data_IF_211292807387
#
_entry.id   IF_211292807387
#
_cell.length_a   1.000
_cell.length_b   1.000
_cell.length_c   1.000
_cell.angle_alpha   90.00
_cell.angle_beta   90.00
_cell.angle_gamma   90.00
#
_symmetry.space_group_name_H-M   'P 1'
#
loop_
_entity.id
_entity.type
_entity.pdbx_description
1 polymer ?
#
# COMPACT_ATOMS: atom_id res chain seq x y z
N UNK A 1 2.43 -28.35 -8.65
CA UNK A 1 3.04 -28.37 -6.84
C UNK A 1 4.18 -27.45 -6.65
N UNK A 2 3.60 -26.25 -6.48
CA UNK A 2 4.84 -25.08 -5.86
C UNK A 2 5.03 -25.28 -4.84
N UNK A 3 6.37 -25.53 -4.15
CA UNK A 3 7.23 -25.74 -3.43
C UNK A 3 6.62 -24.83 -1.73
N UNK A 4 6.43 -25.52 -0.98
CA UNK A 4 6.26 -24.70 0.54
C UNK A 4 6.94 -23.66 0.88
N UNK A 5 8.05 -23.42 0.39
CA UNK A 5 8.97 -22.08 0.94
C UNK A 5 9.01 -20.96 -0.53
N UNK A 6 8.20 -21.01 -0.98
CA UNK A 6 7.28 -19.96 -2.20
C UNK A 6 6.09 -19.89 -1.87
N UNK A 7 5.23 -20.66 -0.93
CA UNK A 7 3.69 -20.41 -0.87
C UNK A 7 3.46 -19.15 -0.23
N UNK A 8 4.38 -19.00 0.82
CA UNK A 8 4.51 -17.74 1.51
C UNK A 8 4.75 -16.08 0.88
N UNK A 9 5.31 -16.32 -0.04
CA UNK A 9 5.38 -15.00 -1.24
C UNK A 9 4.23 -14.96 -2.00
N UNK A 10 3.76 -16.11 -1.75
CA UNK A 10 2.53 -15.95 -2.72
C UNK A 10 0.88 -15.04 -1.91
N UNK A 11 1.15 -15.37 -0.82
CA UNK A 11 0.01 -14.48 0.08
C UNK A 11 0.01 -12.66 -0.34
N UNK A 12 1.49 -11.90 0.02
CA UNK A 12 1.77 -10.74 -0.62
C UNK A 12 1.51 -10.87 -2.35
N UNK A 13 1.33 -12.19 -2.71
CA UNK A 13 1.22 -12.39 -4.34
C UNK A 13 0.01 -13.00 -4.35
N UNK A 14 -0.63 -13.89 -3.32
CA UNK A 14 -1.93 -14.12 -3.65
C UNK A 14 -3.31 -13.86 -3.61
N UNK A 15 -3.03 -12.36 -3.26
CA UNK A 15 -3.87 -11.40 -3.73
C UNK A 15 -3.37 -11.06 -5.35
N UNK A 16 -2.62 -11.55 -6.24
CA UNK A 16 -2.13 -11.34 -7.16
C UNK A 16 -2.34 -12.12 -8.22
N UNK A 17 -3.09 -12.22 -9.17
CA UNK A 17 -3.74 -13.24 -9.95
C UNK A 17 -2.89 -14.04 -11.34
N UNK A 18 -3.04 -14.98 -10.85
CA UNK A 18 -2.47 -16.41 -11.76
C UNK A 18 -2.63 -15.70 -13.41
N UNK A 19 -1.66 -14.92 -13.71
CA UNK A 19 -1.52 -14.97 -15.22
C UNK A 19 -0.35 -14.76 -15.48
N UNK A 20 0.93 -15.32 -15.86
CA UNK A 20 1.76 -15.42 -17.06
C UNK A 20 2.04 -14.06 -17.15
N UNK A 21 3.27 -13.86 -16.40
CA UNK A 21 4.65 -13.14 -17.23
C UNK A 21 4.84 -11.79 -18.14
N UNK A 22 3.78 -11.05 -17.87
CA UNK A 22 3.40 -10.02 -18.51
C UNK A 22 3.68 -8.97 -17.57
N UNK A 23 4.49 -7.75 -17.23
CA UNK A 23 4.29 -6.72 -16.49
C UNK A 23 3.32 -6.12 -16.86
N UNK A 24 2.22 -5.96 -15.98
CA UNK A 24 0.82 -5.64 -16.48
C UNK A 24 0.45 -4.62 -15.32
N UNK A 25 0.56 -3.50 -15.62
CA UNK A 25 -0.23 -2.38 -15.00
C UNK A 25 -1.52 -2.76 -15.07
N UNK A 26 -2.21 -2.66 -13.49
CA UNK A 26 -3.78 -2.39 -13.14
C UNK A 26 -4.32 -1.58 -14.35
N UNK A 27 -5.33 -2.23 -14.81
CA UNK A 27 -6.23 -1.51 -15.09
C UNK A 27 -6.90 0.08 -15.30
N UNK A 28 -7.29 -0.34 -14.13
CA UNK A 28 -7.77 1.10 -13.54
C UNK A 28 -7.34 2.15 -12.74
N UNK A 29 -5.80 1.84 -12.15
CA UNK A 29 -5.09 2.76 -11.47
C UNK A 29 -3.88 3.27 -12.32
N UNK A 30 -3.28 2.27 -13.76
CA UNK A 30 -2.10 2.72 -14.22
C UNK A 30 -0.90 2.06 -13.77
N UNK A 31 -0.96 1.59 -11.91
CA UNK A 31 0.00 1.14 -10.98
C UNK A 31 0.20 -0.35 -12.02
N UNK A 32 1.85 -0.40 -11.25
CA UNK A 32 2.23 -2.02 -11.17
C UNK A 32 1.90 -3.01 -10.16
N UNK A 33 1.60 -4.07 -9.94
CA UNK A 33 1.07 -5.09 -8.62
C UNK A 33 2.05 -5.24 -7.94
N UNK A 34 1.55 -6.22 -7.25
CA UNK A 34 2.48 -6.61 -5.79
C UNK A 34 3.41 -7.75 -6.54
N UNK A 35 3.08 -8.69 -7.63
CA UNK A 35 4.16 -9.29 -8.50
C UNK A 35 5.65 -8.74 -8.37
N UNK A 36 5.67 -7.25 -9.16
CA UNK A 36 6.41 -6.05 -9.28
C UNK A 36 6.84 -5.61 -8.35
N UNK A 37 5.83 -5.19 -7.18
CA UNK A 37 6.44 -4.88 -5.83
C UNK A 37 7.99 -6.20 -5.28
N UNK A 38 7.33 -7.30 -5.03
CA UNK A 38 8.05 -8.19 -4.69
C UNK A 38 9.03 -8.61 -5.65
N UNK A 39 9.12 -8.04 -6.78
CA UNK A 39 10.47 -8.55 -7.96
C UNK A 39 11.34 -6.99 -7.42
N UNK A 40 10.63 -6.39 -7.38
CA UNK A 40 11.87 -4.81 -7.18
C UNK A 40 12.14 -5.46 -5.84
N UNK A 41 11.86 -6.24 -4.64
CA UNK A 41 12.53 -5.82 -3.30
C UNK A 41 13.93 -7.47 -3.56
N UNK A 42 13.22 -8.11 -4.17
CA UNK A 42 14.13 -9.16 -5.02
C UNK A 42 15.43 -9.22 -5.93
N UNK A 43 15.38 -8.00 -6.60
CA UNK A 43 16.41 -7.23 -7.03
C UNK A 43 17.44 -6.32 -6.67
N UNK A 44 16.95 -5.75 -5.31
CA UNK A 44 18.15 -5.55 -4.73
C UNK A 44 19.75 -6.31 -4.42
N UNK A 45 20.50 -5.50 -4.43
CA UNK A 45 21.83 -6.32 -4.93
C UNK A 45 22.32 -6.50 -3.54
N UNK A 46 21.81 -5.41 -2.20
CA UNK A 46 22.46 -5.64 -1.07
C UNK A 46 21.12 -5.89 0.07
N UNK A 47 21.37 -6.57 0.95
CA UNK A 47 20.32 -6.65 2.18
C UNK A 47 19.40 -5.21 2.69
N UNK A 48 18.03 -5.19 2.36
CA UNK A 48 17.32 -4.52 2.68
C UNK A 48 17.46 -3.40 4.36
N UNK A 49 18.30 -3.16 4.89
CA UNK A 49 18.27 -2.23 6.41
C UNK A 49 17.47 -1.23 6.92
N UNK A 50 16.99 -0.50 6.04
CA UNK A 50 16.44 0.63 6.14
C UNK A 50 15.51 1.35 5.23
N UNK A 51 14.52 2.38 5.55
CA UNK A 51 13.10 2.77 4.83
C UNK A 51 12.30 1.63 5.37
N UNK A 52 11.03 2.22 4.67
CA UNK A 52 9.84 1.61 5.12
C UNK A 52 8.57 1.27 4.01
N UNK A 53 7.86 0.45 4.18
CA UNK A 53 6.77 0.25 3.56
C UNK A 53 5.52 0.26 4.29
N UNK A 54 4.46 1.44 3.30
CA UNK A 54 3.26 1.95 4.09
C UNK A 54 2.62 1.01 3.23
N UNK A 55 1.57 0.86 3.97
CA UNK A 55 0.03 0.04 3.37
C UNK A 55 -0.84 0.70 3.72
N UNK A 56 -1.73 0.97 2.65
CA UNK A 56 -2.46 1.88 2.46
C UNK A 56 -3.80 1.45 1.82
N UNK A 57 -5.22 1.62 3.04
CA UNK A 57 -6.26 1.22 2.06
C UNK A 57 -7.56 2.26 2.34
N UNK A 58 -7.96 2.16 1.01
CA UNK A 58 -9.36 2.77 1.81
C UNK A 58 -10.30 2.30 2.18
N UNK A 59 -10.76 3.66 3.42
CA UNK A 59 -11.81 2.83 3.96
C UNK A 59 -12.97 2.90 3.36
N UNK A 60 -13.96 1.62 4.57
CA UNK A 60 -15.32 1.18 4.04
C UNK A 60 -15.45 1.03 2.30
N UNK A 61 -14.39 0.97 1.82
CA UNK A 61 -14.39 0.75 0.13
C UNK A 61 -15.49 -0.01 -0.43
N UNK A 62 -15.76 -1.21 0.18
CA UNK A 62 -16.68 -2.15 0.03
C UNK A 62 -18.47 -1.24 0.41
N UNK A 63 -18.53 -0.53 1.18
CA UNK A 63 -19.79 0.10 1.03
C UNK A 63 -19.97 1.40 0.15
N UNK A 64 -18.95 2.14 -0.13
CA UNK A 64 -18.57 2.75 -1.63
C UNK A 64 -18.87 1.92 -2.72
N UNK A 65 -18.15 0.59 -2.69
CA UNK A 65 -19.05 -0.14 -4.14
C UNK A 65 -20.31 -0.26 -4.13
N UNK A 66 -20.98 -0.69 -3.02
CA UNK A 66 -22.28 -1.18 -2.62
C UNK A 66 -23.33 0.19 -2.88
N UNK A 67 -23.16 1.14 -2.62
CA UNK A 67 -24.04 2.33 -2.62
C UNK A 67 -24.02 3.19 -3.80
N UNK A 68 -22.51 3.17 -4.53
CA UNK A 68 -22.52 3.91 -5.75
C UNK A 68 -21.94 3.22 -7.04
N UNK A 69 -21.80 2.25 -6.90
CA UNK A 69 -21.44 0.84 -7.42
C UNK A 69 -19.79 1.01 -8.61
N UNK A 70 -19.55 -0.21 -9.19
CA UNK A 70 -18.50 -0.51 -9.39
C UNK A 70 -17.43 0.87 -10.49
N UNK A 71 -17.81 1.44 -10.43
CA UNK A 71 -17.67 3.02 -12.07
C UNK A 71 -16.80 3.42 -11.17
N UNK A 72 -18.13 3.92 -9.79
CA UNK A 72 -17.88 4.98 -8.88
C UNK A 72 -16.49 4.62 -8.04
N UNK A 73 -16.47 3.52 -7.54
CA UNK A 73 -15.11 2.74 -7.17
C UNK A 73 -13.51 2.68 -7.92
N UNK A 74 -14.24 2.62 -9.03
CA UNK A 74 -12.99 2.86 -10.20
C UNK A 74 -12.39 3.72 -10.00
N UNK A 75 -13.07 4.85 -10.07
CA UNK A 75 -13.13 6.59 -10.03
C UNK A 75 -12.36 6.81 -8.55
N UNK A 76 -12.60 6.56 -7.24
CA UNK A 76 -12.20 6.41 -6.18
C UNK A 76 -10.53 5.92 -6.40
N UNK A 77 -10.68 4.37 -6.46
CA UNK A 77 -9.50 3.93 -6.87
C UNK A 77 -8.14 4.85 -7.45
N UNK A 78 -8.88 5.22 -8.85
CA UNK A 78 -7.68 6.19 -9.75
C UNK A 78 -7.59 7.34 -9.34
N UNK A 79 -8.34 7.91 -8.34
CA UNK A 79 -7.96 9.40 -8.10
C UNK A 79 -6.82 9.61 -6.36
N UNK A 80 -7.30 8.31 -5.74
CA UNK A 80 -6.40 8.03 -4.73
C UNK A 80 -5.03 7.46 -5.18
N UNK A 81 -5.06 6.96 -6.51
CA UNK A 81 -3.61 6.88 -7.20
C UNK A 81 -3.08 7.84 -7.71
N UNK A 82 -3.42 8.19 -8.00
CA UNK A 82 -3.31 9.66 -8.40
C UNK A 82 -2.68 10.79 -7.87
N UNK A 83 -3.40 10.98 -6.83
CA UNK A 83 -3.25 11.85 -5.22
C UNK A 83 -1.64 11.52 -4.67
N UNK A 84 -1.70 10.05 -4.76
CA UNK A 84 -0.45 9.57 -3.76
C UNK A 84 0.79 9.83 -5.12
N UNK A 85 0.75 9.07 -5.88
CA UNK A 85 1.91 9.09 -7.02
C UNK A 85 2.44 10.47 -7.24
N UNK A 86 1.26 11.87 -7.06
CA UNK A 86 1.80 12.91 -7.02
C UNK A 86 2.78 13.42 -5.68
N UNK A 87 2.72 12.79 -4.81
CA UNK A 87 3.26 12.90 -3.66
C UNK A 87 4.76 12.32 -3.70
N UNK A 88 4.81 11.26 -4.40
CA UNK A 88 6.14 10.55 -3.97
C UNK A 88 7.14 11.57 -4.74
N UNK A 89 8.46 11.37 -4.61
CA UNK A 89 9.86 11.45 -5.01
C UNK A 89 10.36 10.20 -5.48
N UNK A 90 11.59 10.26 -6.55
CA UNK A 90 12.28 9.45 -6.77
C UNK A 90 12.52 8.21 -6.13
N UNK A 91 12.40 8.50 -4.94
CA UNK A 91 12.96 6.96 -4.25
C UNK A 91 11.89 6.73 -4.06
N UNK A 92 10.88 6.85 -4.30
CA UNK A 92 9.71 6.16 -3.52
C UNK A 92 9.21 5.62 -4.39
N UNK A 93 8.14 4.19 -4.48
CA UNK A 93 7.77 3.23 -4.93
C UNK A 93 6.36 3.29 -4.79
N UNK A 94 5.32 2.78 -6.06
CA UNK A 94 3.82 2.51 -5.10
C UNK A 94 3.47 1.56 -6.14
N UNK A 95 2.39 0.50 -5.76
CA UNK A 95 2.25 -0.73 -6.10
C UNK A 95 0.53 -0.59 -5.87
N UNK A 96 -0.07 -0.74 -6.84
CA UNK A 96 -1.66 -1.46 -6.01
C UNK A 96 -1.54 -2.84 -5.83
N UNK A 97 -2.10 -3.35 -4.88
CA UNK A 97 -2.17 -4.65 -4.57
C UNK A 97 -3.28 -5.41 -4.68
N UNK A 98 -4.71 -5.18 -4.01
CA UNK A 98 -5.67 -5.86 -4.12
C UNK A 98 -6.80 -5.29 -3.92
N UNK A 99 -7.95 -5.48 -4.52
CA UNK A 99 -9.13 -4.45 -4.18
C UNK A 99 -8.83 -2.79 -3.94
N UNK A 100 -8.87 -2.23 -2.72
CA UNK A 100 -8.69 -0.77 -2.19
C UNK A 100 -7.40 -0.68 -1.51
N UNK A 101 -5.80 -1.65 -1.60
CA UNK A 101 -4.76 -1.77 -1.03
C UNK A 101 -3.76 -1.14 -1.85
N UNK A 102 -2.65 -0.61 -1.54
CA UNK A 102 -1.84 -0.10 -2.13
C UNK A 102 -0.15 -0.21 -1.07
N UNK A 103 0.76 -0.49 -1.48
CA UNK A 103 2.29 -0.43 -0.73
C UNK A 103 2.74 0.66 -1.48
N UNK A 104 3.21 1.69 -0.68
CA UNK A 104 4.31 2.88 -1.36
C UNK A 104 5.80 2.62 -0.20
N UNK A 105 6.82 2.23 -0.95
CA UNK A 105 8.00 1.89 -1.25
C UNK A 105 9.02 2.54 -0.97
N UNK A 106 9.98 3.06 0.59
CA UNK A 106 11.04 3.86 0.62
C UNK A 106 11.85 2.84 0.97
N UNK A 107 13.05 2.56 0.21
CA UNK A 107 14.08 1.72 1.03
C UNK A 107 15.78 2.80 1.17
N UNK A 108 15.26 4.05 0.77
CA UNK A 108 15.96 4.81 1.71
C UNK A 108 15.91 5.93 2.42
N UNK A 109 15.03 5.55 3.21
CA UNK A 109 14.60 6.99 4.20
C UNK A 109 15.15 5.93 5.67
N UNK A 110 15.89 7.12 6.38
CA UNK A 110 16.11 6.51 7.38
C UNK A 110 15.56 6.63 8.55
N UNK A 111 14.33 7.21 8.90
CA UNK A 111 13.93 7.20 9.94
C UNK A 111 12.30 7.39 9.38
N UNK A 112 11.65 6.92 10.71
CA UNK A 112 9.89 7.42 10.53
C UNK A 112 9.35 8.35 10.53
N UNK A 113 9.83 9.47 10.28
CA UNK A 113 9.36 10.86 10.06
C UNK A 113 9.45 10.96 9.10
N UNK A 114 10.02 10.54 8.15
CA UNK A 114 9.98 10.68 6.07
C UNK A 114 8.44 9.96 6.11
N UNK A 115 7.66 8.75 6.88
CA UNK A 115 7.10 8.34 6.45
C UNK A 115 5.99 8.85 7.13
N UNK A 116 6.30 9.68 8.06
CA UNK A 116 5.07 10.68 8.61
C UNK A 116 4.79 11.75 8.05
N UNK A 117 6.27 12.29 7.21
CA UNK A 117 5.91 13.40 6.52
C UNK A 117 5.50 13.51 5.31
N UNK A 118 5.36 11.84 4.88
CA UNK A 118 4.89 11.31 3.06
C UNK A 118 3.18 11.39 3.61
N UNK A 119 2.99 10.88 4.72
CA UNK A 119 1.22 10.34 4.87
C UNK A 119 0.91 11.66 5.13
N UNK A 120 1.42 12.80 5.66
CA UNK A 120 0.82 14.27 6.10
C UNK A 120 0.20 14.77 4.67
N UNK A 121 1.57 14.39 3.84
CA UNK A 121 1.77 15.74 2.13
C UNK A 121 0.32 14.69 1.30
N UNK A 122 -0.08 12.99 1.57
CA UNK A 122 -0.84 12.74 0.95
C UNK A 122 -2.17 12.74 1.51
N UNK A 123 -2.34 13.19 3.01
CA UNK A 123 -3.85 13.24 3.43
C UNK A 123 -4.05 14.38 2.78
N UNK A 124 -2.98 15.90 2.81
CA UNK A 124 -3.43 16.87 2.42
C UNK A 124 -3.70 16.88 1.01
N UNK A 125 -3.07 16.52 0.45
CA UNK A 125 -3.28 16.14 -1.17
C UNK A 125 -4.96 15.16 -1.15
N UNK A 126 -5.23 14.79 -0.80
CA UNK A 126 -6.26 13.84 -0.34
C UNK A 126 -7.74 14.53 -0.20
N UNK A 127 -7.26 15.29 0.63
CA UNK A 127 -8.42 16.62 1.45
C UNK A 127 -8.39 17.90 0.17
N UNK A 128 -7.42 18.20 -0.29
CA UNK A 128 -7.41 19.18 -1.28
C UNK A 128 -8.57 18.62 -2.56
N UNK A 129 -8.13 17.22 -3.27
CA UNK A 129 -9.24 17.14 -4.14
C UNK A 129 -10.68 16.96 -3.55
N UNK A 130 -11.21 16.16 -2.32
CA UNK A 130 -12.44 16.27 -1.97
C UNK A 130 -12.67 17.46 -2.14
N UNK A 131 -12.14 18.56 -1.35
CA UNK A 131 -12.84 19.68 -1.52
C UNK A 131 -12.97 20.32 -2.72
N UNK A 132 -11.86 20.41 -3.99
CA UNK A 132 -12.07 20.62 -5.77
C UNK A 132 -13.35 19.54 -6.12
N UNK A 133 -13.75 18.49 -5.42
CA UNK A 133 -14.62 17.85 -6.15
C UNK A 133 -15.86 18.37 -5.29
N UNK A 134 -16.01 19.20 -4.85
CA UNK A 134 -16.81 19.67 -3.85
C UNK A 134 -17.85 18.71 -3.03
N UNK A 135 -16.82 18.32 -2.24
CA UNK A 135 -17.21 16.77 -1.54
C UNK A 135 -18.23 15.60 -2.30
N UNK A 136 -18.27 15.72 -3.73
CA UNK A 136 -19.22 14.58 -3.97
C UNK A 136 -18.33 13.51 -4.21
N UNK A 137 -17.39 13.17 -3.73
CA UNK A 137 -16.36 12.45 -3.40
C UNK A 137 -15.38 12.58 -1.77
N UNK A 138 -16.65 11.77 -1.14
CA UNK A 138 -16.02 11.69 0.25
C UNK A 138 -15.51 10.15 0.73
N UNK A 139 -14.54 10.00 1.13
CA UNK A 139 -13.87 8.92 1.12
C UNK A 139 -12.22 9.37 2.42
N UNK A 140 -11.79 8.02 2.77
CA UNK A 140 -10.60 8.39 3.89
C UNK A 140 -9.91 7.04 3.35
N UNK A 141 -8.48 7.16 4.37
CA UNK A 141 -7.54 6.31 3.59
C UNK A 141 -7.07 6.21 5.23
N UNK A 142 -6.77 4.38 5.39
CA UNK A 142 -6.27 4.27 6.50
C UNK A 142 -4.64 3.75 5.97
N UNK A 143 -3.39 4.03 7.09
CA UNK A 143 -2.14 3.86 6.55
C UNK A 143 -1.35 2.86 7.45
N UNK A 144 -0.79 1.85 7.66
CA UNK A 144 0.11 1.25 8.15
C UNK A 144 1.67 1.30 7.83
N UNK A 145 2.28 1.44 9.03
CA UNK A 145 4.03 1.73 8.35
C UNK A 145 4.67 0.49 8.88
N UNK A 146 5.31 -0.50 8.27
CA UNK A 146 6.56 -0.90 9.10
C UNK A 146 7.59 -0.68 8.24
N UNK A 147 8.80 -1.40 8.97
CA UNK A 147 10.08 -1.30 8.87
C UNK A 147 10.54 -1.61 7.37
N UNK A 148 11.09 -1.40 6.66
CA UNK A 148 11.42 -2.84 5.38
C UNK A 148 12.40 -3.47 5.50
N UNK A 149 13.27 -3.40 6.46
CA UNK A 149 14.34 -4.28 6.80
C UNK A 149 14.04 -5.77 7.48
N UNK A 150 12.42 -5.38 8.07
CA UNK A 150 11.60 -6.52 8.60
C UNK A 150 11.35 -8.16 7.27
N UNK A 151 11.77 -7.63 5.92
CA UNK A 151 12.28 -8.10 4.80
C UNK A 151 13.15 -9.06 4.61
N UNK A 152 13.83 -8.65 5.41
CA UNK A 152 15.34 -9.90 5.54
C UNK A 152 14.81 -10.62 6.86
N UNK A 153 13.81 -10.73 7.85
CA UNK A 153 13.74 -11.59 8.46
C UNK A 153 12.74 -12.80 7.85
N UNK A 154 12.01 -12.58 6.70
CA UNK A 154 11.37 -13.78 6.17
C UNK A 154 9.92 -13.08 5.60
N UNK A 155 9.49 -13.78 4.16
CA UNK A 155 8.53 -12.79 3.83
C UNK A 155 7.16 -13.13 4.45
N UNK A 156 6.80 -14.18 5.30
CA UNK A 156 5.83 -14.56 6.17
C UNK A 156 5.81 -13.49 7.30
N UNK A 157 7.15 -13.24 8.22
CA UNK A 157 7.42 -12.52 9.12
C UNK A 157 6.77 -10.98 8.63
N UNK A 158 7.25 -10.48 7.62
CA UNK A 158 7.41 -9.27 6.72
C UNK A 158 5.41 -9.04 6.72
N UNK A 159 4.99 -10.14 5.78
CA UNK A 159 3.21 -9.92 5.71
C UNK A 159 2.56 -9.99 6.98
N UNK A 160 2.86 -10.77 7.91
CA UNK A 160 1.95 -10.34 9.64
C UNK A 160 2.29 -9.07 9.82
N UNK A 161 3.88 -8.93 9.66
CA UNK A 161 3.79 -7.26 10.64
C UNK A 161 2.96 -5.75 9.82
N UNK A 162 3.18 -6.48 8.15
CA UNK A 162 2.24 -5.70 7.35
C UNK A 162 0.95 -5.26 7.47
N UNK A 163 0.28 -6.61 7.28
CA UNK A 163 -1.10 -6.77 7.64
C UNK A 163 -1.80 -6.23 8.77
N UNK A 164 -1.09 -6.16 9.98
CA UNK A 164 -1.19 -6.38 11.37
C UNK A 164 -1.41 -4.37 11.02
N UNK A 165 0.01 -3.69 10.69
CA UNK A 165 -0.18 -2.53 10.86
C UNK A 165 -1.02 -1.90 10.54
N UNK A 166 -1.70 -1.94 9.11
CA UNK A 166 -3.03 -1.55 8.58
C UNK A 166 -4.36 -1.85 9.23
N UNK A 167 -4.45 -2.80 9.60
CA UNK A 167 -6.06 -3.30 10.88
C UNK A 167 -5.71 -2.39 11.95
N UNK A 168 -4.63 -2.15 12.32
CA UNK A 168 -4.08 -1.95 13.76
C UNK A 168 -4.82 -0.14 13.09
N UNK A 169 -4.04 0.50 11.99
CA UNK A 169 -4.86 1.98 11.81
C UNK A 169 -5.94 2.01 11.43
N UNK A 170 -6.90 1.19 10.54
CA UNK A 170 -8.39 0.96 10.37
C UNK A 170 -8.71 0.51 11.75
N UNK A 171 -8.60 0.00 12.72
CA UNK A 171 -9.29 -0.24 14.29
C UNK A 171 -9.15 1.22 14.60
N UNK A 172 -8.42 2.28 14.81
CA UNK A 172 -8.56 3.71 15.36
C UNK A 172 -9.58 4.31 14.74
N UNK A 173 -10.43 3.92 13.84
CA UNK A 173 -11.34 4.80 13.09
C UNK A 173 -10.70 5.25 11.90
N UNK A 174 -11.38 5.88 10.91
CA UNK A 174 -11.32 6.32 9.84
C UNK A 174 -10.13 7.12 9.97
N UNK A 175 -9.47 7.50 9.18
CA UNK A 175 -7.90 8.40 8.80
C UNK A 175 -7.16 7.53 9.75
N UNK A 176 -7.18 6.69 9.70
CA UNK A 176 -6.03 5.93 10.83
C UNK A 176 -4.98 5.77 10.23
N UNK A 177 -3.75 5.79 11.20
CA UNK A 177 -2.68 6.01 11.05
C UNK A 177 -1.64 4.81 11.84
N UNK A 178 -1.04 3.82 11.68
CA UNK A 178 -0.29 3.31 13.02
C UNK A 178 1.21 2.62 12.24
N UNK A 179 2.21 3.23 12.93
CA UNK A 179 3.50 2.51 12.71
C UNK A 179 3.96 1.22 13.68
N UNK A 180 3.99 0.24 12.75
CA UNK A 180 4.91 -0.67 13.76
C UNK A 180 5.72 -0.85 14.36
N UNK A 181 6.03 -0.99 16.00
CA UNK A 181 6.96 -1.36 16.71
C UNK A 181 7.13 -2.48 17.28
N UNK A 182 8.83 -3.45 17.06
CA UNK A 182 8.83 -4.33 17.85
C UNK A 182 8.37 -4.78 19.39
N UNK A 183 7.66 -3.58 19.87
CA UNK A 183 7.12 -3.54 21.75
C UNK A 183 5.56 -4.37 21.19
N UNK A 184 4.99 -4.32 20.28
CA UNK A 184 3.54 -4.34 19.63
C UNK A 184 3.36 -5.81 19.54
N UNK A 185 4.42 -6.75 19.80
CA UNK A 185 4.04 -8.06 19.98
C UNK A 185 4.91 -8.72 21.48
#
# INVERSE_FOLDING_TARGET
>A
VIDDQQGNAEYLVGCLNETGNKRRADNVTGLLGGPEFLAYLRAQKEPITKGFFMHVGIDDFGAINSSRGADYGNYILKSVAGCMKECLSDKQRIYHLVADQYVIVDLEASSAEEAVALKEKITDKLHNFIVDENYEAIFSISIGVIDAATFCEGTEECRKKFEFALKQAKSMGKNGFYIFSNLDY
#
